data_IF_874282458797
#
_entry.id   IF_874282458797
#
_cell.length_a   1.000
_cell.length_b   1.000
_cell.length_c   1.000
_cell.angle_alpha   90.00
_cell.angle_beta   90.00
_cell.angle_gamma   90.00
#
_symmetry.space_group_name_H-M   'P 1'
#
loop_
_entity.id
_entity.type
_entity.pdbx_description
1 polymer ?
#
# COMPACT_ATOMS: atom_id res chain seq x y z
N UNK A 1 -16.19 -8.62 2.48
CA UNK A 1 -16.40 -8.52 1.21
C UNK A 1 -14.82 -8.46 0.98
N UNK A 2 -13.81 -8.76 0.10
CA UNK A 2 -12.53 -7.93 -0.02
C UNK A 2 -12.57 -7.13 -0.88
N UNK A 3 -11.77 -5.67 -0.90
CA UNK A 3 -11.70 -4.60 -1.29
C UNK A 3 -10.07 -4.64 -2.12
N UNK A 4 -10.41 -4.09 -3.12
CA UNK A 4 -9.31 -3.61 -4.19
C UNK A 4 -9.00 -2.15 -3.73
N UNK A 5 -7.44 -1.80 -2.86
CA UNK A 5 -7.18 -0.73 -3.38
C UNK A 5 -6.09 -0.11 -4.08
N UNK A 6 -5.78 0.83 -4.78
CA UNK A 6 -4.93 1.14 -5.33
C UNK A 6 -4.36 2.56 -5.45
N UNK A 7 -3.16 3.22 -4.84
CA UNK A 7 -2.74 4.45 -4.99
C UNK A 7 -1.35 4.77 -5.72
N UNK A 8 -1.49 5.47 -6.09
CA UNK A 8 -0.11 6.37 -6.93
C UNK A 8 0.04 7.79 -5.79
N UNK A 9 1.03 7.28 -5.62
CA UNK A 9 1.73 8.53 -4.71
C UNK A 9 2.97 9.62 -5.10
N UNK A 10 2.85 11.00 -5.69
CA UNK A 10 3.79 11.46 -6.20
C UNK A 10 4.81 11.44 -5.33
N UNK A 11 6.19 11.28 -6.29
CA UNK A 11 7.36 11.08 -5.54
C UNK A 11 7.85 9.27 -4.86
N UNK A 12 6.88 9.01 -4.92
CA UNK A 12 7.14 7.52 -4.68
C UNK A 12 7.73 6.59 -5.62
N UNK A 13 9.37 7.01 -5.27
CA UNK A 13 10.59 6.21 -6.46
C UNK A 13 10.54 4.41 -6.27
N UNK A 14 11.42 4.00 -6.50
CA UNK A 14 11.94 2.80 -6.29
C UNK A 14 12.41 2.43 -5.42
N UNK A 15 13.49 3.35 -4.91
CA UNK A 15 14.40 3.68 -3.71
C UNK A 15 13.73 3.73 -2.51
N UNK A 16 12.60 4.84 -2.63
CA UNK A 16 11.88 5.47 -1.87
C UNK A 16 10.91 4.05 -1.02
N UNK A 17 10.13 3.04 -2.07
CA UNK A 17 9.38 2.02 -1.77
C UNK A 17 10.10 1.32 -1.41
N UNK A 18 11.60 0.72 -1.51
CA UNK A 18 12.03 -0.45 -0.38
C UNK A 18 12.86 0.53 0.20
N UNK A 19 12.94 1.69 0.79
CA UNK A 19 13.06 2.32 2.08
C UNK A 19 11.63 1.97 2.68
N UNK A 20 10.66 2.02 2.83
CA UNK A 20 9.63 2.21 3.09
C UNK A 20 9.13 0.59 4.01
N UNK A 21 9.21 -0.68 2.84
CA UNK A 21 9.62 -1.40 3.61
C UNK A 21 10.65 -1.72 4.69
N UNK A 22 11.32 -1.19 4.52
CA UNK A 22 12.48 -1.34 5.50
C UNK A 22 12.04 -1.03 6.82
N UNK A 23 11.26 0.09 6.71
CA UNK A 23 10.48 0.81 8.05
C UNK A 23 9.97 0.45 8.98
N UNK A 24 8.79 -0.16 7.38
CA UNK A 24 7.78 -0.88 8.18
C UNK A 24 7.94 -2.57 8.92
N UNK A 25 9.26 -3.25 7.93
CA UNK A 25 9.39 -4.75 8.98
C UNK A 25 10.21 -4.29 10.19
N UNK A 26 10.97 -2.92 10.19
CA UNK A 26 11.55 -2.81 11.47
C UNK A 26 10.28 -2.03 12.49
N UNK A 27 9.29 -1.79 12.22
CA UNK A 27 8.28 -1.70 13.31
C UNK A 27 7.35 -2.66 13.39
N UNK A 28 7.42 -3.90 12.81
CA UNK A 28 6.72 -4.78 13.27
C UNK A 28 5.13 -5.30 12.00
N UNK A 29 4.86 -4.10 10.61
CA UNK A 29 4.37 -3.81 10.32
C UNK A 29 4.53 -4.50 8.38
N UNK A 30 5.42 -5.33 8.53
CA UNK A 30 5.76 -5.99 6.75
C UNK A 30 4.79 -6.94 6.30
N UNK A 31 3.69 -7.45 7.64
CA UNK A 31 2.36 -8.44 6.87
C UNK A 31 1.36 -7.57 7.99
N UNK A 32 0.57 -6.20 7.21
CA UNK A 32 -0.25 -6.29 7.93
C UNK A 32 -1.56 -7.34 8.45
N UNK A 33 -2.06 -6.88 8.87
CA UNK A 33 -3.25 -8.20 9.45
C UNK A 33 -4.63 -7.63 8.51
N UNK A 34 -5.05 -8.63 7.37
CA UNK A 34 -6.30 -8.48 6.66
C UNK A 34 -5.83 -8.02 5.16
N UNK A 35 -4.50 -8.00 4.75
CA UNK A 35 -3.95 -7.49 3.76
C UNK A 35 -3.79 -9.20 3.45
N UNK A 36 -4.44 -9.46 2.22
CA UNK A 36 -4.17 -10.78 1.47
C UNK A 36 -2.87 -10.36 0.16
N UNK A 37 -3.00 -9.53 -0.36
CA UNK A 37 -2.15 -9.31 -1.51
C UNK A 37 -1.55 -7.97 -1.54
N UNK A 38 -0.52 -7.93 -1.81
CA UNK A 38 0.61 -6.48 -2.53
C UNK A 38 1.22 -6.92 -3.57
N UNK A 39 1.08 -5.54 -4.30
CA UNK A 39 1.45 -5.68 -5.46
C UNK A 39 2.25 -4.08 -5.96
N UNK A 40 3.84 -4.23 -6.23
CA UNK A 40 3.67 -2.66 -6.42
C UNK A 40 4.41 -2.79 -7.82
N UNK A 41 3.87 -1.92 -8.71
CA UNK A 41 4.37 -1.83 -10.04
C UNK A 41 5.04 -0.55 -10.28
N UNK A 42 6.15 -0.36 -11.08
CA UNK A 42 6.86 0.66 -11.94
C UNK A 42 7.01 1.03 -13.29
N UNK A 43 6.45 2.45 -13.10
CA UNK A 43 6.00 3.53 -14.65
C UNK A 43 7.08 4.35 -14.12
N UNK A 44 7.80 4.82 -15.44
CA UNK A 44 8.23 5.92 -15.44
C UNK A 44 8.71 6.25 -14.50
N UNK A 45 9.58 5.35 -13.20
CA UNK A 45 10.30 5.78 -12.23
C UNK A 45 9.16 6.00 -11.04
N UNK A 46 8.24 5.71 -10.80
CA UNK A 46 7.41 5.85 -9.68
C UNK A 46 6.64 4.16 -9.64
N UNK A 47 6.21 4.17 -8.32
CA UNK A 47 5.68 3.04 -8.05
C UNK A 47 4.68 3.07 -7.96
N UNK A 48 3.81 2.57 -8.13
CA UNK A 48 2.04 2.04 -8.00
C UNK A 48 1.73 1.09 -7.21
N UNK A 49 0.79 1.07 -6.15
CA UNK A 49 0.77 0.08 -5.23
C UNK A 49 -0.50 -0.26 -5.33
N UNK A 50 -1.23 -1.97 -5.58
CA UNK A 50 -2.22 -2.69 -5.54
C UNK A 50 -2.52 -3.23 -4.39
N UNK A 51 -3.17 -3.23 -3.60
CA UNK A 51 -3.31 -4.02 -2.61
C UNK A 51 -4.90 -4.91 -2.37
N UNK A 52 -4.99 -6.51 -2.23
CA UNK A 52 -6.26 -6.57 -1.54
C UNK A 52 -6.14 -6.87 -0.20
N UNK A 53 -7.56 -5.97 0.44
CA UNK A 53 -8.02 -6.25 1.81
C UNK A 53 -8.86 -7.03 2.08
N UNK A 54 -9.40 -7.28 3.64
CA UNK A 54 -9.88 -8.63 3.87
C UNK A 54 -11.47 -7.60 4.28
N UNK A 55 -11.18 -6.26 4.85
CA UNK A 55 -11.70 -5.11 5.16
C UNK A 55 -11.09 -3.89 4.91
N UNK A 56 -12.19 -2.88 5.02
CA UNK A 56 -11.73 -1.60 5.22
C UNK A 56 -11.14 -1.16 6.43
N UNK A 57 -11.98 -1.79 7.66
CA UNK A 57 -11.17 -1.27 8.93
C UNK A 57 -9.82 -2.25 9.02
N UNK A 58 -9.53 -3.19 8.34
CA UNK A 58 -8.13 -3.61 8.70
C UNK A 58 -7.20 -2.73 7.54
N UNK A 59 -7.71 -2.13 6.67
CA UNK A 59 -6.84 -1.35 6.01
C UNK A 59 -6.81 0.08 6.80
N UNK A 60 -7.80 0.36 7.84
CA UNK A 60 -7.63 1.89 8.51
C UNK A 60 -7.14 1.44 9.21
N UNK A 61 -6.96 0.22 10.02
CA UNK A 61 -5.76 -0.06 11.07
C UNK A 61 -4.12 0.10 10.67
N UNK A 62 -4.30 -0.02 9.81
CA UNK A 62 -3.03 0.43 8.93
C UNK A 62 -2.11 1.52 8.30
N UNK A 63 -3.49 2.22 8.49
CA UNK A 63 -3.03 3.93 7.80
C UNK A 63 -2.00 4.60 9.13
N UNK A 64 -2.56 4.40 10.45
CA UNK A 64 -1.49 5.56 11.44
C UNK A 64 -0.53 4.99 11.27
N UNK A 65 0.31 3.58 11.21
CA UNK A 65 1.28 3.16 10.44
C UNK A 65 2.33 3.53 9.29
N UNK A 66 1.54 3.14 8.09
CA UNK A 66 2.25 3.65 6.84
C UNK A 66 2.31 5.17 6.76
N UNK A 67 1.27 5.53 7.31
CA UNK A 67 1.32 7.51 6.57
C UNK A 67 2.62 8.38 7.35
N UNK A 68 2.66 7.91 8.85
CA UNK A 68 3.83 8.47 8.89
C UNK A 68 5.25 8.37 8.35
N UNK A 69 5.73 6.87 7.66
CA UNK A 69 6.73 6.33 7.17
C UNK A 69 6.57 7.25 5.70
N UNK A 70 5.83 6.76 5.11
CA UNK A 70 5.56 7.74 3.61
C UNK A 70 5.35 9.28 3.85
N UNK A 71 5.58 9.65 4.85
CA UNK A 71 6.06 11.49 5.08
C UNK A 71 7.06 11.59 5.14
N UNK A 72 8.03 10.63 6.35
CA UNK A 72 9.07 10.88 6.38
C UNK A 72 9.90 10.52 5.35
N UNK A 73 9.63 10.05 4.39
CA UNK A 73 10.55 9.91 3.16
C UNK A 73 9.89 10.89 2.22
N UNK A 74 8.93 11.50 2.09
CA UNK A 74 9.09 13.06 1.86
C UNK A 74 8.00 12.55 0.49
N UNK A 75 7.14 11.47 0.48
CA UNK A 75 6.01 10.69 -0.33
C UNK A 75 5.12 11.85 -0.07
N UNK A 76 4.58 12.11 -1.33
CA UNK A 76 3.36 13.14 -1.22
C UNK A 76 2.10 11.88 -1.42
N UNK A 77 1.41 12.12 -0.41
CA UNK A 77 0.27 11.30 -0.46
C UNK A 77 -1.29 11.35 -0.74
N UNK A 78 -1.78 10.38 -1.75
CA UNK A 78 -2.75 10.62 -2.24
C UNK A 78 -4.13 9.62 -2.06
N UNK A 79 -5.16 10.05 -1.96
CA UNK A 79 -6.12 9.57 -1.59
C UNK A 79 -6.05 8.05 -2.47
N UNK A 80 -6.08 7.02 -1.71
CA UNK A 80 -6.17 5.98 -2.95
C UNK A 80 -7.61 5.64 -3.28
N UNK A 81 -8.03 4.49 -4.48
CA UNK A 81 -8.79 4.59 -5.15
C UNK A 81 -9.66 3.14 -4.55
N UNK A 82 -10.35 3.13 -4.19
CA UNK A 82 -10.98 1.72 -2.98
C UNK A 82 -12.58 1.35 -3.56
N UNK A 83 -12.33 -0.28 -3.54
CA UNK A 83 -13.63 -0.63 -4.43
C UNK A 83 -13.54 -2.04 -4.15
N UNK A 84 -15.04 -2.54 -4.24
CA UNK A 84 -14.98 -3.95 -3.51
C UNK A 84 -14.86 -5.01 -4.88
N UNK A 85 -14.33 -6.25 -4.17
CA UNK A 85 -13.81 -6.67 -5.91
C UNK A 85 -14.86 -7.75 -5.86
N UNK A 86 -15.42 -7.74 -7.68
CA UNK A 86 -16.33 -8.13 -7.62
C UNK A 86 -16.04 -9.70 -8.24
N UNK A 87 -14.64 -9.82 -8.71
CA UNK A 87 -13.98 -11.38 -9.40
C UNK A 87 -12.96 -11.44 -9.47
N UNK A 88 -12.29 -12.33 -8.51
CA UNK A 88 -10.81 -12.56 -9.33
C UNK A 88 -10.47 -13.62 -9.94
N UNK A 89 -9.59 -14.09 -10.43
CA UNK A 89 -8.90 -15.15 -11.20
C UNK A 89 -7.50 -15.12 -11.43
N UNK A 90 -7.24 -16.63 -10.72
CA UNK A 90 -5.64 -16.73 -10.52
C UNK A 90 -4.90 -17.21 -11.47
N UNK A 91 -4.87 -16.47 -13.04
CA UNK A 91 -4.26 -17.15 -14.07
C UNK A 91 -5.05 -18.00 -15.50
#
# INVERSE_FOLDING_TARGET
MALGIYFVHMGFTPDKYDEALKKLDAAGAGSPKGRSYHFALESDGLIQVFDVWESQEDFDAFGPTLIPILAELGVELAEPSIAEIHNSIAG
#
